data_IF_522678912678
#
_entry.id   IF_522678912678
#
_cell.length_a   1.000
_cell.length_b   1.000
_cell.length_c   1.000
_cell.angle_alpha   90.00
_cell.angle_beta   90.00
_cell.angle_gamma   90.00
#
_symmetry.space_group_name_H-M   'P 1'
#
loop_
_entity.id
_entity.type
_entity.pdbx_description
1 polymer ?
#
# COMPACT_ATOMS: atom_id res chain seq x y z
N UNK A 1 20.41 -10.92 51.87
CA UNK A 1 20.94 -11.65 52.19
C UNK A 1 21.25 -12.79 50.27
N UNK A 2 22.43 -12.55 50.20
CA UNK A 2 23.31 -13.15 48.30
C UNK A 2 22.05 -12.59 47.43
N UNK A 3 22.96 -11.95 46.64
CA UNK A 3 23.30 -12.18 44.66
C UNK A 3 23.64 -12.97 44.16
N UNK A 4 23.22 -13.33 43.33
CA UNK A 4 23.80 -14.25 41.87
C UNK A 4 23.24 -13.14 40.56
N UNK A 5 24.36 -12.75 40.08
CA UNK A 5 24.76 -12.21 38.73
C UNK A 5 25.09 -13.20 37.77
N UNK A 6 24.32 -13.49 37.00
CA UNK A 6 25.02 -14.46 35.79
C UNK A 6 24.89 -13.88 34.50
N UNK A 7 26.32 -13.50 34.32
CA UNK A 7 26.72 -12.88 33.18
C UNK A 7 26.71 -14.25 31.90
N UNK A 8 26.10 -13.88 30.56
CA UNK A 8 26.77 -14.42 29.33
C UNK A 8 27.52 -13.45 28.80
N UNK A 9 27.99 -14.14 27.88
CA UNK A 9 29.59 -14.28 26.97
C UNK A 9 28.97 -13.91 25.94
N UNK A 10 29.77 -12.34 25.28
CA UNK A 10 29.98 -11.99 24.16
C UNK A 10 30.61 -13.55 22.99
N UNK A 11 30.23 -13.50 22.10
CA UNK A 11 31.04 -14.18 21.06
C UNK A 11 31.35 -13.51 19.79
N UNK A 12 32.57 -12.70 19.31
CA UNK A 12 33.15 -11.86 18.85
C UNK A 12 33.53 -13.17 17.35
N UNK A 13 33.47 -13.24 16.68
CA UNK A 13 33.34 -13.91 15.45
C UNK A 13 34.38 -12.88 14.39
N UNK A 14 35.98 -13.69 14.33
CA UNK A 14 36.75 -12.59 13.92
C UNK A 14 36.41 -12.33 12.19
N UNK A 15 37.29 -11.70 11.85
CA UNK A 15 37.56 -11.19 10.31
C UNK A 15 38.72 -12.36 9.58
N UNK A 16 39.00 -12.92 8.70
CA UNK A 16 39.77 -13.40 7.69
C UNK A 16 40.12 -12.43 6.54
N UNK A 17 41.41 -12.04 6.53
CA UNK A 17 41.94 -10.77 5.85
C UNK A 17 42.40 -12.36 4.74
N UNK A 18 42.48 -12.33 3.52
CA UNK A 18 42.98 -12.94 2.66
C UNK A 18 43.94 -11.61 1.73
N UNK A 19 44.80 -11.20 2.22
CA UNK A 19 45.57 -10.25 1.13
C UNK A 19 46.18 -11.44 0.07
N UNK A 20 46.22 -11.00 -1.25
CA UNK A 20 47.29 -11.76 -1.95
C UNK A 20 47.81 -11.27 -2.69
N UNK A 21 48.89 -10.83 -2.81
CA UNK A 21 49.96 -10.05 -3.36
C UNK A 21 50.37 -9.93 -4.65
N UNK A 22 50.11 -8.62 -5.64
CA UNK A 22 51.19 -8.10 -6.48
C UNK A 22 51.58 -8.99 -7.66
N UNK A 23 51.50 -8.17 -8.62
CA UNK A 23 52.24 -8.62 -10.19
C UNK A 23 52.28 -6.85 -10.53
N UNK A 24 53.26 -5.76 -10.70
CA UNK A 24 53.43 -4.61 -10.84
C UNK A 24 54.12 -5.22 -12.70
N UNK A 25 53.80 -5.05 -14.02
CA UNK A 25 53.52 -4.61 -15.09
C UNK A 25 54.03 -3.16 -15.05
N UNK A 26 54.92 -2.59 -15.32
CA UNK A 26 54.79 -1.04 -16.13
C UNK A 26 55.01 -1.18 -18.03
N UNK A 27 54.06 -0.75 -17.90
CA UNK A 27 53.49 -0.83 -19.36
C UNK A 27 52.66 0.26 -19.32
N UNK A 28 53.73 1.56 -20.18
CA UNK A 28 53.23 2.79 -20.67
C UNK A 28 52.46 2.83 -22.17
N UNK A 29 51.45 3.00 -22.23
CA UNK A 29 50.58 3.34 -23.15
C UNK A 29 49.35 3.94 -23.41
N UNK A 30 49.01 4.92 -24.43
CA UNK A 30 48.70 6.35 -24.27
C UNK A 30 46.82 6.10 -24.13
N UNK A 31 45.80 6.94 -23.57
CA UNK A 31 44.77 7.59 -23.69
C UNK A 31 43.95 6.51 -24.18
N UNK A 32 42.98 5.64 -23.31
CA UNK A 32 41.59 5.14 -23.31
C UNK A 32 41.02 6.06 -22.44
N UNK A 33 39.63 6.72 -23.47
CA UNK A 33 38.64 7.59 -23.09
C UNK A 33 37.64 7.22 -21.92
N UNK A 34 37.81 8.05 -20.71
CA UNK A 34 36.71 7.67 -19.94
C UNK A 34 35.07 7.75 -20.17
N UNK A 35 34.81 6.91 -21.07
CA UNK A 35 33.42 6.98 -21.52
C UNK A 35 33.00 5.49 -21.54
N UNK A 36 33.98 4.74 -21.20
CA UNK A 36 33.31 3.07 -21.32
C UNK A 36 31.90 3.07 -19.97
N UNK A 37 32.81 3.70 -18.76
CA UNK A 37 31.44 3.19 -17.25
C UNK A 37 31.20 3.95 -16.94
N UNK A 38 30.36 4.89 -18.00
CA UNK A 38 28.98 5.69 -17.95
C UNK A 38 28.15 4.74 -18.99
N UNK A 39 28.20 4.24 -19.94
CA UNK A 39 27.47 3.68 -20.67
C UNK A 39 27.42 2.16 -20.49
N UNK A 40 28.06 1.77 -20.00
CA UNK A 40 28.06 0.42 -18.96
C UNK A 40 27.03 0.76 -17.98
N UNK A 41 26.86 1.30 -17.33
CA UNK A 41 25.91 1.84 -15.82
C UNK A 41 24.31 2.01 -16.40
N UNK A 42 24.66 2.78 -17.44
CA UNK A 42 23.28 2.99 -18.34
C UNK A 42 22.86 1.64 -19.36
N UNK A 43 23.71 0.73 -19.83
CA UNK A 43 22.88 -0.21 -20.55
C UNK A 43 22.88 -1.60 -19.56
N UNK A 44 23.38 -1.36 -18.14
CA UNK A 44 22.47 -1.93 -16.93
C UNK A 44 21.57 -2.20 -16.39
N UNK A 45 21.09 -0.53 -16.25
CA UNK A 45 19.94 0.14 -15.98
C UNK A 45 18.77 -1.01 -17.16
N UNK A 46 19.66 -0.67 -18.47
CA UNK A 46 18.12 -0.86 -19.48
C UNK A 46 17.67 -2.50 -19.28
N UNK A 47 18.38 -3.77 -18.49
CA UNK A 47 17.78 -4.76 -18.43
C UNK A 47 17.11 -5.65 -17.13
N UNK A 48 16.90 -4.32 -15.99
CA UNK A 48 16.21 -4.50 -15.20
C UNK A 48 14.25 -4.56 -15.63
N UNK A 49 13.46 -6.29 -15.35
CA UNK A 49 12.19 -5.73 -15.85
C UNK A 49 11.63 -4.86 -15.08
N UNK A 50 11.06 -4.03 -15.78
CA UNK A 50 10.17 -2.60 -15.03
C UNK A 50 10.84 -1.07 -16.01
N UNK A 51 10.07 -0.23 -15.55
CA UNK A 51 10.22 0.76 -16.13
C UNK A 51 11.15 1.70 -15.80
N UNK A 52 11.87 2.76 -16.79
CA UNK A 52 13.00 3.19 -16.07
C UNK A 52 11.97 4.38 -15.46
N UNK A 53 13.47 5.36 -14.60
CA UNK A 53 12.63 6.48 -13.96
C UNK A 53 11.75 7.58 -14.87
N UNK A 54 11.92 7.90 -16.10
CA UNK A 54 11.60 8.14 -16.76
C UNK A 54 9.89 7.87 -17.53
N UNK A 55 9.99 7.18 -17.59
CA UNK A 55 8.53 6.35 -18.10
C UNK A 55 7.68 6.27 -16.78
N UNK A 56 8.57 6.22 -15.53
CA UNK A 56 7.47 5.47 -14.69
C UNK A 56 6.77 7.19 -13.75
N UNK A 57 7.98 8.16 -13.91
CA UNK A 57 7.27 10.07 -13.98
C UNK A 57 6.46 10.11 -14.61
N UNK A 58 6.69 9.78 -15.86
CA UNK A 58 5.46 10.21 -16.95
C UNK A 58 4.51 9.45 -16.93
N UNK A 59 4.22 8.29 -16.66
CA UNK A 59 3.15 7.06 -16.44
C UNK A 59 2.55 7.81 -15.10
N UNK A 60 3.01 8.30 -14.03
CA UNK A 60 2.70 8.76 -12.74
C UNK A 60 1.97 10.14 -12.65
N UNK A 61 2.37 10.83 -13.64
CA UNK A 61 2.00 12.17 -14.24
C UNK A 61 0.79 11.80 -15.15
N UNK A 62 0.55 11.22 -15.92
CA UNK A 62 -0.24 10.68 -16.65
C UNK A 62 -1.62 10.19 -15.70
N UNK A 63 -1.60 9.56 -14.78
CA UNK A 63 -2.09 9.19 -14.03
C UNK A 63 -2.89 10.04 -13.37
N UNK A 64 -2.06 11.24 -12.66
CA UNK A 64 -2.53 12.45 -11.63
C UNK A 64 -3.41 13.44 -12.11
N UNK A 65 -2.66 13.52 -14.10
CA UNK A 65 -3.55 14.61 -14.75
C UNK A 65 -4.97 14.29 -14.51
N UNK A 66 -5.38 12.79 -15.14
CA UNK A 66 -6.68 12.23 -15.12
C UNK A 66 -7.42 12.71 -13.58
N UNK A 67 -6.73 12.13 -12.31
CA UNK A 67 -7.14 12.57 -11.33
C UNK A 67 -7.66 14.02 -11.02
N UNK A 68 -6.98 14.32 -11.11
CA UNK A 68 -6.93 16.33 -11.30
C UNK A 68 -8.20 16.77 -12.15
N UNK A 69 -8.39 16.51 -13.30
CA UNK A 69 -9.37 16.55 -14.51
C UNK A 69 -10.79 15.50 -14.00
N UNK A 70 -10.49 14.79 -13.11
CA UNK A 70 -11.61 14.03 -12.76
C UNK A 70 -12.83 13.27 -13.47
N UNK A 71 -11.59 13.08 -14.54
CA UNK A 71 -12.21 11.73 -15.87
C UNK A 71 -12.02 9.98 -15.23
N UNK A 72 -13.09 10.19 -14.90
CA UNK A 72 -13.11 8.52 -14.61
C UNK A 72 -12.67 7.46 -15.64
N UNK A 73 -13.00 7.96 -16.72
CA UNK A 73 -12.54 7.06 -17.58
C UNK A 73 -11.35 6.74 -18.41
N UNK A 74 -10.69 8.09 -18.25
CA UNK A 74 -9.36 8.68 -18.65
C UNK A 74 -8.21 7.46 -17.64
N UNK A 75 -8.90 7.75 -16.15
CA UNK A 75 -8.41 6.97 -15.32
C UNK A 75 -8.58 5.62 -15.00
N UNK A 76 -9.99 5.24 -15.27
CA UNK A 76 -10.45 3.46 -15.55
C UNK A 76 -8.68 2.65 -16.60
N UNK A 77 -8.83 3.89 -17.94
CA UNK A 77 -8.37 3.15 -18.92
C UNK A 77 -6.60 2.88 -18.80
N UNK A 78 -5.84 3.47 -17.74
CA UNK A 78 -4.83 3.40 -16.92
C UNK A 78 -4.55 2.32 -16.24
N UNK A 79 -5.77 1.88 -15.39
CA UNK A 79 -5.62 0.33 -14.61
C UNK A 79 -4.81 -1.09 -15.02
N UNK A 80 -4.26 -1.32 -14.86
CA UNK A 80 -3.57 -2.69 -15.28
C UNK A 80 -4.94 -3.99 -15.81
N UNK A 81 -4.48 -4.83 -15.87
CA UNK A 81 -5.59 -5.85 -16.76
C UNK A 81 -6.32 -6.41 -15.57
N UNK A 82 -5.64 -6.38 -14.52
CA UNK A 82 -6.31 -7.21 -13.20
C UNK A 82 -6.93 -6.41 -12.32
N UNK A 83 -6.46 -5.30 -12.35
CA UNK A 83 -7.04 -3.95 -11.63
C UNK A 83 -8.60 -3.26 -12.27
N UNK A 84 -8.38 -3.95 -13.67
CA UNK A 84 -9.76 -3.64 -14.08
C UNK A 84 -11.12 -4.56 -14.49
N UNK A 85 -10.56 -5.68 -14.03
CA UNK A 85 -11.25 -6.94 -13.63
C UNK A 85 -12.01 -6.52 -12.15
N UNK A 86 -11.32 -6.29 -11.67
CA UNK A 86 -11.60 -5.92 -10.30
C UNK A 86 -12.58 -4.88 -10.16
N UNK A 87 -12.86 -3.96 -10.72
CA UNK A 87 -13.24 -2.48 -10.99
C UNK A 87 -14.35 -2.38 -11.69
N UNK A 88 -14.73 -1.22 -11.83
CA UNK A 88 -15.42 -0.68 -13.42
C UNK A 88 -15.60 0.93 -13.46
N UNK A 89 -15.51 1.47 -14.30
CA UNK A 89 -15.75 2.81 -14.63
C UNK A 89 -16.84 3.55 -13.63
N UNK A 90 -17.65 3.27 -13.13
CA UNK A 90 -18.89 3.84 -12.41
C UNK A 90 -17.99 3.45 -10.74
N UNK A 91 -17.65 2.68 -10.41
CA UNK A 91 -17.26 2.30 -9.21
C UNK A 91 -15.68 3.40 -9.05
N UNK A 92 -15.04 3.75 -9.88
CA UNK A 92 -13.98 4.73 -10.27
C UNK A 92 -14.60 6.04 -10.15
N UNK A 93 -15.91 6.22 -10.98
CA UNK A 93 -16.52 7.56 -10.86
C UNK A 93 -17.00 8.35 -9.41
N UNK A 94 -17.77 7.19 -8.78
CA UNK A 94 -18.31 7.09 -7.69
C UNK A 94 -17.06 7.34 -6.91
N UNK A 95 -15.85 7.01 -6.75
CA UNK A 95 -15.11 7.20 -5.65
C UNK A 95 -14.33 8.80 -5.64
N UNK A 96 -14.39 9.28 -7.22
CA UNK A 96 -13.74 10.89 -7.65
C UNK A 96 -14.98 11.63 -7.26
N UNK A 97 -15.69 11.29 -7.23
CA UNK A 97 -17.28 11.95 -6.65
C UNK A 97 -16.51 12.58 -5.26
N UNK A 98 -16.36 12.02 -4.16
CA UNK A 98 -15.93 12.30 -3.26
C UNK A 98 -14.96 12.74 -2.50
N UNK A 99 -13.57 12.05 -3.04
CA UNK A 99 -12.42 12.51 -3.41
C UNK A 99 -12.04 13.68 -3.29
N UNK A 100 -11.00 14.60 -2.36
CA UNK A 100 -10.96 15.58 -2.47
C UNK A 100 -10.65 16.35 -3.68
N UNK A 101 -10.22 17.49 -4.08
CA UNK A 101 -10.01 17.84 -5.25
C UNK A 101 -8.54 18.03 -5.34
N UNK A 102 -8.32 17.14 -6.10
CA UNK A 102 -6.33 17.27 -6.31
C UNK A 102 -6.17 18.87 -7.09
N UNK A 103 -5.41 19.26 -6.37
CA UNK A 103 -4.58 20.89 -7.07
C UNK A 103 -3.37 21.23 -7.42
N UNK A 104 -2.71 20.09 -6.94
CA UNK A 104 -1.46 20.09 -7.13
C UNK A 104 -0.47 19.18 -6.73
N UNK A 105 0.63 18.45 -7.52
CA UNK A 105 1.77 17.24 -7.15
C UNK A 105 2.99 17.51 -7.41
N UNK A 106 3.71 16.36 -6.26
CA UNK A 106 5.17 16.48 -6.65
C UNK A 106 5.42 15.15 -6.53
N UNK A 107 6.52 14.82 -7.52
CA UNK A 107 6.51 13.03 -7.13
C UNK A 107 8.03 13.40 -6.90
N UNK A 108 8.12 12.80 -5.49
CA UNK A 108 9.10 12.59 -4.24
C UNK A 108 10.36 11.66 -4.95
N UNK A 109 10.16 9.99 -5.04
CA UNK A 109 10.98 9.17 -5.43
C UNK A 109 10.12 7.85 -6.36
N UNK A 110 11.01 7.24 -6.94
CA UNK A 110 11.16 6.14 -8.10
C UNK A 110 11.81 4.95 -7.13
N UNK A 111 10.88 4.18 -6.97
CA UNK A 111 11.74 2.65 -6.53
C UNK A 111 11.33 1.98 -7.28
N UNK A 112 12.35 0.66 -8.38
CA UNK A 112 12.00 0.11 -8.98
C UNK A 112 12.42 -1.10 -8.29
N UNK A 113 11.17 -2.00 -8.80
CA UNK A 113 11.62 -3.54 -8.23
C UNK A 113 11.50 -4.35 -9.54
N UNK A 114 11.51 -5.69 -9.16
CA UNK A 114 11.32 -6.71 -10.41
C UNK A 114 10.22 -6.97 -11.03
N UNK A 115 8.98 -6.72 -10.88
CA UNK A 115 8.02 -6.30 -11.59
C UNK A 115 7.23 -5.46 -11.71
N UNK A 116 7.63 -4.20 -10.61
CA UNK A 116 6.38 -3.15 -10.37
C UNK A 116 7.66 -1.69 -10.05
N UNK A 117 6.99 -1.08 -10.27
CA UNK A 117 7.86 0.39 -10.36
C UNK A 117 6.54 1.04 -8.90
N UNK A 118 7.64 1.38 -8.16
CA UNK A 118 6.33 2.13 -7.05
C UNK A 118 6.72 3.99 -7.37
N UNK A 119 6.06 4.99 -7.25
CA UNK A 119 6.70 6.27 -7.29
C UNK A 119 5.37 7.06 -6.04
N UNK A 120 6.34 7.16 -5.53
CA UNK A 120 5.83 8.39 -4.23
C UNK A 120 5.55 9.56 -4.92
N UNK A 121 4.34 10.35 -4.04
CA UNK A 121 3.90 11.13 -4.53
C UNK A 121 3.43 12.27 -3.29
N UNK A 122 3.91 13.16 -3.72
CA UNK A 122 3.38 14.53 -2.04
C UNK A 122 2.00 15.25 -3.00
N UNK A 123 0.91 15.27 -2.65
CA UNK A 123 -0.69 15.00 -3.11
C UNK A 123 -1.02 16.73 -2.60
N UNK A 124 -1.19 17.49 -2.98
CA UNK A 124 -2.01 18.83 -3.08
C UNK A 124 -3.38 18.85 -2.68
N UNK A 125 -4.23 19.01 -2.06
CA UNK A 125 -5.75 18.51 -2.00
C UNK A 125 -6.44 19.57 -1.55
N UNK A 126 -7.65 19.98 -1.74
CA UNK A 126 -8.69 20.37 -0.96
C UNK A 126 -8.83 20.32 0.46
N UNK A 127 -8.24 19.04 1.08
CA UNK A 127 -8.55 18.50 2.33
C UNK A 127 -7.73 18.65 3.32
N UNK A 128 -6.17 18.79 2.02
CA UNK A 128 -4.90 18.91 2.53
C UNK A 128 -3.63 18.36 1.88
N UNK A 129 -2.65 18.12 2.76
CA UNK A 129 -1.49 17.31 1.72
C UNK A 129 -1.72 15.82 1.96
N UNK A 130 -1.47 15.27 1.44
CA UNK A 130 -0.80 13.81 1.38
C UNK A 130 0.08 12.63 0.97
N UNK A 131 0.51 11.94 0.88
CA UNK A 131 1.09 11.23 0.73
C UNK A 131 1.07 9.88 0.18
N UNK A 132 1.33 9.71 -0.96
CA UNK A 132 0.54 8.02 -1.74
C UNK A 132 1.68 7.61 -2.59
N UNK A 133 1.67 6.39 -2.86
CA UNK A 133 2.32 5.30 -3.42
C UNK A 133 1.81 4.92 -4.78
N UNK A 134 1.91 5.08 -5.71
CA UNK A 134 1.07 4.91 -7.09
C UNK A 134 2.36 3.28 -7.41
N UNK A 135 1.82 2.36 -7.61
CA UNK A 135 2.22 1.11 -8.14
C UNK A 135 1.92 0.67 -9.59
N UNK A 136 3.29 0.76 -10.41
CA UNK A 136 3.29 1.06 -12.05
C UNK A 136 3.30 -0.29 -12.01
N UNK A 137 2.96 -1.45 -13.25
CA UNK A 137 3.56 -2.61 -14.01
C UNK A 137 3.78 -2.20 -14.68
N UNK A 138 5.17 -3.41 -15.37
CA UNK A 138 6.01 -2.83 -16.55
C UNK A 138 5.40 -2.23 -17.73
N UNK A 139 4.10 -1.94 -18.25
CA UNK A 139 3.32 -1.24 -19.13
C UNK A 139 3.12 0.23 -18.88
N UNK A 140 3.49 0.58 -17.65
CA UNK A 140 2.85 1.65 -16.72
C UNK A 140 1.55 2.19 -16.69
N UNK A 141 0.95 0.69 -16.18
CA UNK A 141 -0.38 1.15 -15.67
C UNK A 141 -0.57 0.72 -14.43
N UNK A 142 -1.36 1.13 -13.81
CA UNK A 142 -1.55 1.42 -12.00
C UNK A 142 -1.89 -0.19 -11.80
N UNK A 143 -1.19 -0.84 -11.21
CA UNK A 143 -1.65 -2.12 -9.90
C UNK A 143 -2.14 -2.24 -8.78
N UNK A 144 -1.82 -0.94 -8.47
CA UNK A 144 -1.63 -0.50 -6.52
C UNK A 144 -1.77 1.08 -6.51
N UNK A 145 -2.49 1.14 -5.21
CA UNK A 145 -2.70 2.38 -4.97
C UNK A 145 -2.16 2.15 -3.57
N UNK A 146 -1.67 3.08 -3.14
CA UNK A 146 -1.65 3.35 -0.79
C UNK A 146 -1.60 4.66 -0.92
N UNK A 147 -2.00 5.19 0.19
CA UNK A 147 -1.83 6.30 1.19
C UNK A 147 -0.58 5.94 2.11
N UNK A 148 -0.20 6.85 2.11
CA UNK A 148 0.83 7.02 3.56
C UNK A 148 0.03 7.35 5.01
N UNK A 149 -0.15 6.23 5.72
CA UNK A 149 -0.58 6.40 7.14
C UNK A 149 0.24 6.61 8.02
N UNK A 150 1.34 6.65 8.25
CA UNK A 150 2.60 6.46 9.58
C UNK A 150 2.21 7.29 10.37
N UNK A 151 1.68 8.51 10.24
CA UNK A 151 1.68 9.98 10.98
C UNK A 151 -0.22 9.45 11.70
N UNK A 152 -1.45 8.86 11.17
CA UNK A 152 -2.27 8.65 11.76
C UNK A 152 -2.03 7.93 12.73
N UNK A 153 -2.92 8.33 13.47
CA UNK A 153 -3.71 6.83 14.72
C UNK A 153 -4.49 5.68 14.18
N UNK A 154 -3.90 4.55 14.09
CA UNK A 154 -4.56 3.48 14.02
C UNK A 154 -5.82 3.65 13.71
N UNK A 155 -6.53 3.50 14.92
CA UNK A 155 -8.17 3.81 15.01
C UNK A 155 -8.86 4.91 14.11
N UNK A 156 -8.16 5.68 13.63
CA UNK A 156 -8.75 7.00 13.12
C UNK A 156 -8.55 6.31 11.30
N UNK A 157 -7.57 5.45 10.95
CA UNK A 157 -7.38 4.20 9.71
C UNK A 157 -8.52 3.99 9.77
N UNK A 158 -8.45 3.00 10.47
CA UNK A 158 -9.60 1.96 11.13
C UNK A 158 -11.23 2.38 10.24
N UNK A 159 -11.25 3.55 11.00
CA UNK A 159 -12.39 4.24 11.00
C UNK A 159 -12.79 4.60 9.56
N UNK A 160 -11.70 5.48 9.08
CA UNK A 160 -11.38 5.67 7.89
C UNK A 160 -11.63 4.78 6.59
N UNK A 161 -11.01 3.51 6.64
CA UNK A 161 -11.46 1.97 5.71
C UNK A 161 -12.98 1.92 6.37
N UNK A 162 -13.34 1.79 7.46
CA UNK A 162 -15.15 1.21 7.54
C UNK A 162 -15.79 2.26 7.01
N UNK A 163 -15.34 3.50 7.10
CA UNK A 163 -16.30 4.86 6.37
C UNK A 163 -16.32 4.60 4.62
N UNK A 164 -15.26 4.25 4.61
CA UNK A 164 -14.98 4.07 2.77
C UNK A 164 -16.28 3.17 2.45
N UNK A 165 -15.91 2.19 3.00
CA UNK A 165 -16.69 0.59 2.80
C UNK A 165 -18.19 0.84 3.05
N UNK A 166 -18.79 1.65 3.88
CA UNK A 166 -20.19 1.96 4.09
C UNK A 166 -20.50 3.07 3.06
N UNK A 167 -19.64 3.81 2.68
CA UNK A 167 -19.95 4.93 1.21
C UNK A 167 -19.91 4.17 0.03
N UNK A 168 -19.64 2.62 -0.24
CA UNK A 168 -19.47 2.04 -1.50
C UNK A 168 -18.34 2.68 -2.05
N UNK A 169 -17.68 3.11 -1.34
CA UNK A 169 -15.61 3.82 -2.08
C UNK A 169 -15.17 2.45 -2.05
N UNK A 170 -15.33 0.85 -2.06
CA UNK A 170 -14.29 0.38 -2.47
C UNK A 170 -13.17 0.13 -2.98
N UNK A 171 -12.51 1.16 -3.86
CA UNK A 171 -11.37 1.56 -4.19
C UNK A 171 -10.96 2.15 -3.53
N UNK A 172 -10.89 3.47 -2.82
CA UNK A 172 -10.78 3.91 -1.65
C UNK A 172 -10.48 2.79 -0.61
N UNK A 173 -11.53 2.47 -0.15
CA UNK A 173 -11.41 1.39 1.02
C UNK A 173 -9.82 0.47 1.16
N UNK A 174 -10.00 0.03 -0.30
CA UNK A 174 -8.50 -0.92 -0.88
C UNK A 174 -7.09 -0.59 -0.44
N UNK A 175 -7.73 0.98 -0.60
CA UNK A 175 -6.68 1.80 -0.46
C UNK A 175 -5.43 2.02 0.65
N UNK A 176 -6.11 1.50 2.11
CA UNK A 176 -6.04 1.55 3.33
C UNK A 176 -5.25 0.24 3.50
N UNK A 177 -5.38 -0.81 2.41
CA UNK A 177 -5.12 -2.37 2.79
C UNK A 177 -3.49 -2.66 2.32
N UNK A 178 -2.85 -2.93 2.94
CA UNK A 178 -0.96 -3.24 2.83
C UNK A 178 -1.29 -3.83 0.99
N UNK A 179 -0.02 -3.96 1.12
CA UNK A 179 0.47 -4.32 -0.66
C UNK A 179 0.09 -5.30 -0.78
N UNK A 180 0.31 -6.50 0.26
CA UNK A 180 -0.05 -8.20 -0.23
C UNK A 180 -1.42 -8.69 0.01
N UNK A 181 -2.02 -7.66 0.98
CA UNK A 181 -3.24 -8.01 1.55
C UNK A 181 -4.26 -7.22 -0.14
N UNK A 182 -3.86 -6.15 -0.65
CA UNK A 182 -4.42 -6.10 -1.97
C UNK A 182 -4.56 -6.87 -3.55
N UNK A 183 -2.96 -8.30 -3.03
CA UNK A 183 -2.99 -9.02 -3.97
C UNK A 183 -4.27 -9.98 -3.81
N UNK A 184 -4.44 -10.12 -2.35
CA UNK A 184 -5.31 -11.12 -2.02
C UNK A 184 -6.83 -10.73 -2.10
N UNK A 185 -6.88 -9.71 -1.91
CA UNK A 185 -8.49 -9.01 -1.86
C UNK A 185 -8.39 -7.75 -2.95
N UNK A 186 -9.25 -8.37 -3.97
CA UNK A 186 -9.75 -7.49 -5.00
C UNK A 186 -11.09 -6.50 -4.55
N UNK A 187 -11.18 -5.54 -5.18
CA UNK A 187 -12.67 -4.24 -5.28
C UNK A 187 -13.54 -5.10 -5.46
N UNK A 188 -13.63 -6.39 -6.35
CA UNK A 188 -15.20 -6.82 -6.11
C UNK A 188 -15.68 -7.78 -4.88
N UNK A 189 -14.15 -8.33 -4.34
CA UNK A 189 -14.10 -9.50 -3.05
C UNK A 189 -14.59 -8.57 -2.03
N UNK A 190 -13.79 -7.57 -1.44
CA UNK A 190 -14.03 -6.19 -1.06
C UNK A 190 -15.49 -6.11 -0.45
N UNK A 191 -15.91 -5.46 -2.01
CA UNK A 191 -17.80 -5.41 -2.02
C UNK A 191 -18.51 -6.38 -1.76
N UNK A 192 -18.35 -7.86 -2.41
CA UNK A 192 -18.69 -8.88 -2.24
C UNK A 192 -18.59 -9.82 0.42
N UNK A 193 -17.72 -9.00 0.38
CA UNK A 193 -17.54 -9.43 2.26
C UNK A 193 -18.53 -8.30 2.63
N UNK A 194 -18.60 -7.17 2.62
CA UNK A 194 -19.45 -5.80 2.87
C UNK A 194 -20.58 -5.78 2.70
N UNK A 195 -20.99 -6.46 1.37
CA UNK A 195 -22.44 -6.59 0.97
C UNK A 195 -23.29 -7.84 1.94
N UNK A 196 -22.09 -9.13 2.10
CA UNK A 196 -22.67 -10.23 3.19
C UNK A 196 -22.55 -9.97 4.47
N UNK A 197 -21.78 -9.31 5.02
CA UNK A 197 -22.31 -8.47 6.42
C UNK A 197 -23.46 -7.82 6.21
N UNK A 198 -23.99 -6.80 5.66
CA UNK A 198 -25.02 -6.28 5.66
C UNK A 198 -26.42 -7.24 5.62
N UNK A 199 -26.40 -8.29 4.44
CA UNK A 199 -27.06 -9.53 4.67
C UNK A 199 -27.64 -10.02 5.79
N UNK A 200 -26.30 -10.02 6.90
CA UNK A 200 -26.64 -10.48 8.29
C UNK A 200 -26.83 -9.59 9.43
N UNK A 201 -26.81 -8.23 8.90
CA UNK A 201 -26.60 -7.15 9.87
C UNK A 201 -27.81 -6.30 9.44
N UNK A 202 -28.27 -6.14 8.44
CA UNK A 202 -29.09 -5.03 7.61
C UNK A 202 -27.87 -3.94 7.28
N UNK A 203 -29.24 -3.20 6.78
CA UNK A 203 -28.13 -1.83 6.66
C UNK A 203 -27.53 -0.93 6.99
N UNK A 204 -26.01 -0.88 7.12
CA UNK A 204 -25.48 0.22 7.65
C UNK A 204 -26.13 1.29 8.06
N UNK A 205 -25.87 2.12 9.24
CA UNK A 205 -26.36 3.01 9.78
C UNK A 205 -24.94 4.13 10.04
N UNK A 206 -24.75 3.93 11.12
CA UNK A 206 -23.21 4.25 11.29
C UNK A 206 -21.52 3.95 11.98
N UNK A 207 -20.73 4.37 12.49
CA UNK A 207 -19.95 4.32 13.23
C UNK A 207 -20.21 4.89 14.21
N UNK A 208 -20.46 3.93 15.57
CA UNK A 208 -20.23 4.51 16.60
C UNK A 208 -19.34 4.49 17.64
N UNK A 209 -17.61 3.76 17.26
CA UNK A 209 -16.56 3.81 17.70
C UNK A 209 -15.55 3.22 16.84
N UNK A 210 -14.16 3.70 17.17
CA UNK A 210 -13.03 2.79 16.74
C UNK A 210 -12.25 3.07 17.95
N UNK A 211 -11.28 1.89 18.67
CA UNK A 211 -10.63 1.79 19.56
C UNK A 211 -9.58 1.01 19.27
N UNK A 212 -8.65 1.48 19.77
CA UNK A 212 -7.30 0.18 19.85
C UNK A 212 -7.72 -0.67 20.98
N UNK A 213 -7.68 -1.97 20.88
CA UNK A 213 -8.20 -2.79 21.70
C UNK A 213 -7.22 -3.45 22.12
N UNK A 214 -5.72 -3.82 21.29
CA UNK A 214 -4.74 -4.29 21.36
C UNK A 214 -3.59 -3.71 20.78
N UNK A 215 -2.25 -3.91 20.82
CA UNK A 215 -0.96 -3.31 20.65
C UNK A 215 -0.24 -4.38 20.48
N UNK A 216 0.86 -4.76 19.64
CA UNK A 216 1.88 -5.87 19.73
C UNK A 216 3.12 -4.65 19.67
N UNK A 217 4.32 -5.60 19.72
CA UNK A 217 6.10 -4.47 18.76
C UNK A 217 5.24 -4.36 17.35
N UNK A 218 4.49 -4.98 16.56
CA UNK A 218 4.69 -4.80 15.34
C UNK A 218 2.90 -4.84 14.26
N UNK A 219 1.97 -4.96 15.22
CA UNK A 219 0.56 -5.15 14.98
C UNK A 219 -0.30 -4.13 16.12
N UNK A 220 -1.19 -3.56 15.26
CA UNK A 220 -2.48 -2.60 16.11
C UNK A 220 -3.41 -3.08 15.75
N UNK A 221 -4.45 -4.17 16.66
CA UNK A 221 -5.79 -4.43 16.64
C UNK A 221 -6.67 -3.23 17.17
N UNK A 222 -7.28 -2.35 16.07
CA UNK A 222 -8.52 -1.72 16.48
C UNK A 222 -9.83 -2.51 16.19
N UNK A 223 -11.11 -2.25 17.27
CA UNK A 223 -12.23 -2.51 16.79
C UNK A 223 -13.25 -1.47 16.20
N UNK A 224 -13.45 -1.55 15.45
CA UNK A 224 -14.81 -0.55 14.68
C UNK A 224 -16.10 -1.10 15.11
N UNK A 225 -16.83 -0.48 16.49
CA UNK A 225 -18.36 -0.57 16.38
C UNK A 225 -19.03 -0.10 15.78
N UNK A 226 -19.96 -0.49 14.60
CA UNK A 226 -20.56 -0.21 13.68
C UNK A 226 -22.31 -0.32 14.31
N UNK A 227 -23.36 0.18 13.68
CA UNK A 227 -24.70 -0.25 14.10
C UNK A 227 -25.14 -0.02 12.50
N UNK A 228 -26.09 -1.10 12.32
CA UNK A 228 -26.99 -1.86 11.51
C UNK A 228 -28.15 -1.30 11.85
N UNK A 229 -29.00 -1.00 11.06
CA UNK A 229 -30.59 -1.30 11.35
C UNK A 229 -31.20 -2.59 12.42
N UNK A 230 -30.54 -3.93 11.87
CA UNK A 230 -30.91 -4.49 12.55
C UNK A 230 -30.62 -5.05 13.80
N UNK A 231 -28.94 -4.97 13.82
CA UNK A 231 -28.17 -5.00 15.16
C UNK A 231 -26.73 -4.38 14.84
N UNK A 232 -26.01 -4.21 16.11
CA UNK A 232 -24.91 -3.61 16.27
C UNK A 232 -23.86 -4.72 16.21
N UNK A 233 -22.93 -4.43 15.60
CA UNK A 233 -21.28 -5.39 15.31
C UNK A 233 -20.01 -5.20 15.27
N UNK A 234 -18.58 -5.44 15.29
CA UNK A 234 -17.57 -4.80 15.63
C UNK A 234 -16.46 -5.22 14.67
N UNK A 235 -16.12 -4.32 13.48
CA UNK A 235 -15.10 -5.16 12.84
C UNK A 235 -13.61 -4.93 13.73
N UNK A 236 -13.32 -5.69 13.37
CA UNK A 236 -11.45 -6.09 13.79
C UNK A 236 -11.04 -5.41 12.76
N UNK A 237 -9.74 -5.03 13.19
CA UNK A 237 -8.88 -4.26 12.02
C UNK A 237 -7.85 -4.55 12.37
N UNK A 238 -6.46 -5.22 11.68
CA UNK A 238 -5.54 -5.55 12.28
C UNK A 238 -4.57 -4.59 11.45
N UNK A 239 -3.69 -3.46 12.31
CA UNK A 239 -2.73 -2.54 11.32
C UNK A 239 -1.33 -2.76 11.43
N UNK A 240 -0.24 -2.55 10.43
CA UNK A 240 0.96 -2.71 10.75
C UNK A 240 1.35 -1.64 11.48
N UNK A 241 2.88 -0.92 11.78
CA UNK A 241 3.08 -0.39 12.45
C UNK A 241 3.79 1.16 11.07
N UNK A 242 3.27 0.90 10.30
CA UNK A 242 2.92 1.90 8.96
C UNK A 242 1.27 1.99 9.18
N UNK A 243 0.62 1.59 9.51
CA UNK A 243 -0.78 1.78 9.65
C UNK A 243 -1.42 1.30 8.49
N UNK A 244 -0.80 0.08 7.98
CA UNK A 244 -1.51 -0.46 6.63
C UNK A 244 -2.42 -1.81 7.26
N UNK A 245 -3.72 -1.93 6.50
CA UNK A 245 -4.11 -2.57 7.25
C UNK A 245 -3.63 -4.27 6.36
N UNK A 246 -3.37 -4.94 7.14
CA UNK A 246 -3.49 -6.35 7.19
C UNK A 246 -4.18 -7.84 7.28
N UNK A 247 -5.13 -6.90 7.90
CA UNK A 247 -5.84 -8.23 7.92
C UNK A 247 -7.13 -7.43 8.60
N UNK A 248 -8.33 -7.71 8.51
CA UNK A 248 -9.94 -7.71 8.49
C UNK A 248 -10.57 -8.70 8.57
N UNK A 249 -11.39 -8.61 9.95
CA UNK A 249 -12.54 -9.90 10.21
C UNK A 249 -13.75 -9.59 9.76
N UNK A 250 -13.78 -9.94 8.80
CA UNK A 250 -15.26 -9.85 8.67
C UNK A 250 -16.32 -11.36 8.69
N UNK A 251 -17.29 -10.88 9.63
CA UNK A 251 -17.78 -11.87 10.12
C UNK A 251 -18.49 -13.21 8.88
N UNK A 252 -17.91 -14.47 8.90
CA UNK A 252 -18.35 -14.68 7.39
C UNK A 252 -19.20 -15.91 8.03
N UNK A 253 -19.67 -15.97 8.71
CA UNK A 253 -20.97 -16.34 8.98
C UNK A 253 -21.73 -16.29 10.88
N UNK A 254 -23.04 -16.40 10.82
CA UNK A 254 -23.33 -16.36 12.43
C UNK A 254 -23.30 -18.03 13.10
N UNK A 255 -22.59 -18.10 13.70
CA UNK A 255 -22.09 -18.57 14.32
C UNK A 255 -23.14 -19.56 14.78
N UNK A 256 -24.21 -20.33 14.51
CA UNK A 256 -25.51 -21.33 14.87
C UNK A 256 -24.90 -21.42 16.04
N UNK A 257 -25.57 -20.95 17.27
CA UNK A 257 -25.76 -21.37 18.51
C UNK A 257 -25.74 -23.08 18.44
N UNK A 258 -24.32 -23.76 18.67
CA UNK A 258 -24.56 -25.02 18.96
C UNK A 258 -25.42 -25.14 20.35
N UNK A 259 -26.32 -26.00 20.06
CA UNK A 259 -27.45 -26.83 20.79
C UNK A 259 -26.31 -27.33 21.92
N UNK A 260 -26.73 -26.27 23.29
CA UNK A 260 -26.40 -27.19 24.33
C UNK A 260 -26.82 -28.79 24.98
N UNK A 261 -26.26 -29.32 24.86
CA UNK A 261 -26.64 -30.84 25.32
C UNK A 261 -27.45 -30.86 26.91
#
# INVERSE_FOLDING_TARGET
MLMRHLRSPRRSASLALLALATAICMGAGPGLPATGLAAQEQAAESKLPGLSVEEARAAANRVLKAVQSRDANLRYSQFSPELKEASSPSMVAATMRTQPKLLSWKLLSVQRGLRTTTVEVSLNTSAGKQEVFLVLNGAGQISGYHIDLTDQAPSLVARKFVAALSSGHFISARSFLSLEMQREIDVASLQARWQQLQRQTGDFVRINKAVEAGSTADQHLVLVNTEFNRLSDSLFVILDNNNQIIGVDFPSDPVSPKPVP
#
